data_IF_609262414199
#
_entry.id   IF_609262414199
#
_cell.length_a   1.000
_cell.length_b   1.000
_cell.length_c   1.000
_cell.angle_alpha   90.00
_cell.angle_beta   90.00
_cell.angle_gamma   90.00
#
_symmetry.space_group_name_H-M   'P 1'
#
loop_
_entity.id
_entity.type
_entity.pdbx_description
1 polymer ?
#
# COMPACT_ATOMS: atom_id res chain seq x y z
N UNK A 1 6.89 12.12 1.93
CA UNK A 1 6.47 11.90 0.34
C UNK A 1 4.76 11.67 0.29
N UNK A 2 4.09 13.02 -0.24
CA UNK A 2 2.84 13.15 -0.80
C UNK A 2 2.50 12.96 -2.57
N UNK A 3 0.99 12.60 -2.09
CA UNK A 3 0.66 11.59 -3.17
C UNK A 3 -0.39 12.39 -3.83
N UNK A 4 -1.34 13.43 -4.53
CA UNK A 4 -2.15 13.91 -4.70
C UNK A 4 -3.06 13.34 -5.73
N UNK A 5 -4.69 13.17 -5.66
CA UNK A 5 -5.69 12.63 -6.64
C UNK A 5 -5.04 13.23 -7.49
N UNK A 6 -5.04 12.34 -8.60
CA UNK A 6 -4.97 12.55 -10.34
C UNK A 6 -3.35 12.13 -10.41
N UNK A 7 -2.83 11.99 -9.42
CA UNK A 7 -1.15 12.24 -9.86
C UNK A 7 -0.86 10.50 -9.54
N UNK A 8 0.45 10.38 -10.46
CA UNK A 8 1.51 9.25 -10.74
C UNK A 8 2.65 9.73 -9.82
N UNK A 9 3.02 9.07 -8.62
CA UNK A 9 4.38 9.31 -8.02
C UNK A 9 5.33 8.21 -7.91
N UNK A 10 6.26 8.10 -8.56
CA UNK A 10 7.34 6.97 -8.65
C UNK A 10 8.38 6.76 -7.33
N UNK A 11 8.30 5.73 -6.13
CA UNK A 11 9.03 5.12 -5.43
C UNK A 11 10.05 4.77 -5.96
N UNK A 12 11.90 5.22 -6.20
CA UNK A 12 12.62 4.87 -6.67
C UNK A 12 14.06 4.70 -5.72
N UNK A 13 14.59 3.94 -6.04
CA UNK A 13 16.10 2.97 -5.11
C UNK A 13 16.27 1.81 -5.33
N UNK A 14 17.57 1.73 -4.83
CA UNK A 14 18.50 0.32 -4.89
C UNK A 14 17.78 -0.73 -4.27
N UNK A 15 17.83 -2.01 -4.58
CA UNK A 15 17.11 -3.28 -3.68
C UNK A 15 17.88 -3.16 -2.46
N UNK A 16 17.03 -3.06 -1.44
CA UNK A 16 17.37 -3.41 0.39
C UNK A 16 17.09 -1.31 0.83
N UNK A 17 16.66 -0.70 -0.24
CA UNK A 17 16.38 0.64 -0.13
C UNK A 17 15.41 1.29 0.81
N UNK A 18 14.44 0.20 1.31
CA UNK A 18 13.40 -0.24 1.95
C UNK A 18 11.63 0.70 1.06
N UNK A 19 11.97 0.26 -0.18
CA UNK A 19 10.84 0.14 -0.85
C UNK A 19 10.02 0.07 -0.44
N UNK A 20 9.23 -1.71 -0.89
CA UNK A 20 8.89 -2.71 0.21
C UNK A 20 8.64 -2.26 1.15
N UNK A 21 8.88 -1.94 2.53
CA UNK A 21 8.77 -2.10 3.67
C UNK A 21 7.78 -0.17 3.89
N UNK A 22 8.36 0.64 3.01
CA UNK A 22 7.67 1.98 2.56
C UNK A 22 5.87 1.98 2.14
N UNK A 23 6.24 0.74 1.63
CA UNK A 23 4.41 0.36 0.92
C UNK A 23 4.01 -0.06 2.16
N UNK A 24 4.28 -1.38 2.48
CA UNK A 24 3.93 -2.24 3.76
C UNK A 24 3.23 -0.82 4.89
N UNK A 25 4.23 0.17 5.28
CA UNK A 25 4.07 0.97 6.27
C UNK A 25 2.55 1.74 5.63
N UNK A 26 2.29 1.94 4.36
CA UNK A 26 1.17 2.67 3.66
C UNK A 26 -0.13 1.75 4.37
N UNK A 27 0.15 0.40 3.51
CA UNK A 27 -0.85 -0.20 3.71
C UNK A 27 -1.17 -0.73 5.32
N UNK A 28 -0.55 -0.48 5.82
CA UNK A 28 -0.91 -0.91 7.13
C UNK A 28 -0.36 -2.86 7.73
N UNK A 29 0.64 -3.06 6.66
CA UNK A 29 1.15 -4.33 7.07
C UNK A 29 2.18 -4.56 8.11
N UNK A 30 2.93 -3.35 7.92
CA UNK A 30 3.75 -3.31 9.10
C UNK A 30 3.44 -1.74 10.09
N UNK A 31 3.77 -1.91 10.88
CA UNK A 31 3.55 -0.50 11.63
C UNK A 31 5.00 0.19 11.87
N UNK A 32 4.96 1.32 11.44
CA UNK A 32 6.28 2.45 11.36
C UNK A 32 6.32 2.93 13.25
N UNK A 33 7.76 2.22 13.26
CA UNK A 33 8.44 3.25 14.78
C UNK A 33 8.26 4.02 14.81
N UNK A 34 8.30 5.50 13.80
CA UNK A 34 7.58 6.61 13.68
C UNK A 34 7.26 7.03 12.31
N UNK A 35 7.15 8.31 12.66
CA UNK A 35 6.24 8.82 11.51
C UNK A 35 4.66 8.51 11.06
N UNK A 36 3.80 9.12 10.59
CA UNK A 36 2.70 9.00 10.17
C UNK A 36 2.10 8.69 8.95
N UNK A 37 0.78 7.86 8.63
CA UNK A 37 0.62 7.90 7.58
C UNK A 37 -0.91 8.69 7.79
N UNK A 38 -1.24 9.89 6.61
CA UNK A 38 -2.25 10.76 6.15
C UNK A 38 -3.40 10.42 5.33
N UNK A 39 -4.25 10.20 4.72
CA UNK A 39 -5.24 10.45 3.67
C UNK A 39 -6.15 11.51 4.36
N UNK A 40 -6.65 12.15 3.31
CA UNK A 40 -7.21 13.42 3.16
C UNK A 40 -6.84 14.28 4.37
N UNK A 41 -5.92 14.33 5.00
CA UNK A 41 -5.45 15.05 6.66
C UNK A 41 -5.75 13.89 7.80
N UNK A 42 -6.70 12.95 7.36
CA UNK A 42 -7.00 11.67 8.78
C UNK A 42 -5.77 10.79 8.88
N UNK A 43 -4.93 10.52 9.92
CA UNK A 43 -3.94 9.87 10.30
C UNK A 43 -4.69 8.25 10.19
N UNK A 44 -3.61 8.37 9.78
CA UNK A 44 -4.67 6.11 9.38
C UNK A 44 -3.50 5.29 9.89
N UNK A 45 -2.86 5.95 10.71
CA UNK A 45 -0.94 5.00 10.98
C UNK A 45 -1.43 3.67 11.86
N UNK A 46 -2.90 3.84 13.28
CA UNK A 46 -3.05 2.90 13.63
C UNK A 46 -4.23 2.29 12.92
N UNK A 47 -4.66 2.34 11.62
CA UNK A 47 -5.38 1.40 11.30
C UNK A 47 -4.59 -0.13 10.75
N UNK A 48 -5.94 -1.03 10.73
CA UNK A 48 -5.41 -2.63 10.51
C UNK A 48 -5.74 -2.41 8.73
N UNK A 49 -5.23 -2.64 8.02
CA UNK A 49 -5.01 -3.25 6.63
C UNK A 49 -6.43 -3.28 5.98
N UNK A 50 -7.56 -4.08 6.62
CA UNK A 50 -8.86 -3.99 6.03
C UNK A 50 -9.73 -2.62 6.13
N UNK A 51 -9.39 -1.49 7.35
CA UNK A 51 -9.73 -0.32 7.60
C UNK A 51 -9.43 0.62 6.39
N UNK A 52 -7.88 0.28 6.10
CA UNK A 52 -7.00 1.43 4.94
C UNK A 52 -7.77 0.99 3.94
N UNK A 53 -8.11 -0.34 3.57
CA UNK A 53 -8.30 -0.53 1.93
C UNK A 53 -9.82 -0.20 1.88
N UNK A 54 -10.62 -0.20 2.89
CA UNK A 54 -12.27 0.47 2.77
C UNK A 54 -12.16 1.86 2.91
N UNK A 55 -11.31 2.55 2.79
CA UNK A 55 -11.04 3.84 2.60
C UNK A 55 -10.57 4.30 1.38
N UNK A 56 -9.90 3.22 0.68
CA UNK A 56 -9.58 3.12 -1.11
C UNK A 56 -8.14 2.86 -1.12
N UNK A 57 -7.71 2.59 -0.64
CA UNK A 57 -6.02 2.38 -0.27
C UNK A 57 -6.01 1.17 -0.93
N UNK A 58 -5.27 0.09 -1.62
CA UNK A 58 -5.10 -0.59 -2.53
C UNK A 58 -3.59 -0.93 -2.63
N UNK A 59 -3.44 -2.44 -2.95
CA UNK A 59 -2.03 -2.78 -2.93
C UNK A 59 -1.92 -3.74 -3.91
N UNK A 60 -0.60 -3.69 -4.79
CA UNK A 60 -0.77 -4.96 -5.51
C UNK A 60 0.62 -5.23 -4.82
N UNK A 61 1.16 -6.30 -4.86
CA UNK A 61 2.11 -7.29 -4.28
C UNK A 61 3.47 -7.29 -5.35
N UNK A 62 4.86 -7.23 -5.26
CA UNK A 62 5.75 -7.58 -6.16
C UNK A 62 5.80 -8.76 -6.33
N UNK A 63 5.38 -9.67 -5.79
CA UNK A 63 5.04 -11.41 -5.92
C UNK A 63 3.60 -11.47 -6.66
N UNK A 64 3.62 -12.57 -7.46
CA UNK A 64 2.55 -12.80 -8.23
C UNK A 64 1.10 -13.22 -7.01
N UNK A 65 0.16 -12.53 -7.10
CA UNK A 65 -1.00 -12.32 -6.45
C UNK A 65 -2.48 -13.10 -6.69
N UNK A 66 -1.94 -13.97 -7.84
CA UNK A 66 -3.49 -13.90 -9.03
C UNK A 66 -3.57 -15.78 -7.85
N UNK A 67 -4.88 -16.21 -8.00
CA UNK A 67 -5.94 -17.35 -7.72
C UNK A 67 -5.16 -18.25 -8.59
N UNK A 68 -4.25 -18.92 -8.39
CA UNK A 68 -3.84 -20.21 -9.59
C UNK A 68 -5.15 -20.92 -10.09
N UNK A 69 -5.73 -21.33 -9.08
CA UNK A 69 -6.96 -22.18 -9.69
C UNK A 69 -8.39 -21.58 -10.51
N UNK A 70 -8.43 -20.29 -10.63
CA UNK A 70 -9.53 -19.65 -11.47
C UNK A 70 -9.19 -19.27 -12.39
N UNK A 71 -10.20 -19.14 -13.54
CA UNK A 71 -10.23 -18.42 -14.71
C UNK A 71 -9.69 -16.66 -14.55
N UNK A 72 -9.57 -16.21 -15.53
CA UNK A 72 -9.17 -14.76 -15.81
C UNK A 72 -10.54 -13.77 -14.97
N UNK A 73 -11.74 -14.34 -15.19
CA UNK A 73 -12.74 -13.98 -15.15
C UNK A 73 -13.26 -13.89 -13.52
N UNK A 74 -13.27 -15.09 -12.88
CA UNK A 74 -13.18 -15.50 -11.66
C UNK A 74 -12.12 -14.41 -10.72
N UNK A 75 -11.00 -13.80 -11.27
CA UNK A 75 -10.00 -12.89 -10.24
C UNK A 75 -10.34 -11.60 -10.67
N UNK A 76 -11.08 -11.42 -11.34
CA UNK A 76 -11.46 -9.70 -11.87
C UNK A 76 -12.55 -9.33 -10.64
#
# INVERSE_FOLDING_TARGET
MEVRSGEVVGLLGPNGAGKTTTFYMIIGFVKPEKGQVLLDGEEISHLPIHRRARKGITYLPQEPSVFRKLTVEENL
#
